data_IF_885884317166
#
_entry.id   IF_885884317166
#
_cell.length_a   1.000
_cell.length_b   1.000
_cell.length_c   1.000
_cell.angle_alpha   90.00
_cell.angle_beta   90.00
_cell.angle_gamma   90.00
#
_symmetry.space_group_name_H-M   'P 1'
#
loop_
_entity.id
_entity.type
_entity.pdbx_description
1 polymer ?
#
# COMPACT_ATOMS: atom_id res chain seq x y z
N UNK A 1 22.20 33.81 -23.00
CA UNK A 1 21.70 32.50 -23.72
C UNK A 1 21.66 31.56 -23.25
N UNK A 2 23.15 30.93 -23.37
CA UNK A 2 23.90 29.88 -22.91
C UNK A 2 23.03 29.18 -21.67
N UNK A 3 23.26 30.50 -20.49
CA UNK A 3 22.64 29.89 -19.05
C UNK A 3 20.72 29.64 -19.36
N UNK A 4 20.09 30.39 -20.22
CA UNK A 4 18.70 30.00 -20.11
C UNK A 4 18.53 28.85 -20.55
N UNK A 5 19.58 28.57 -22.09
CA UNK A 5 19.35 27.08 -22.55
C UNK A 5 19.85 26.09 -21.63
N UNK A 6 20.98 26.24 -20.87
CA UNK A 6 21.33 25.02 -19.76
C UNK A 6 20.49 25.00 -18.86
N UNK A 7 19.12 26.03 -17.90
CA UNK A 7 18.16 25.89 -17.17
C UNK A 7 16.70 25.25 -17.50
N UNK A 8 16.60 25.56 -18.93
CA UNK A 8 15.28 25.14 -19.59
C UNK A 8 15.61 23.24 -19.92
N UNK A 9 16.95 23.18 -20.44
CA UNK A 9 17.35 22.00 -20.79
C UNK A 9 17.27 20.97 -19.56
N UNK A 10 17.82 21.43 -18.40
CA UNK A 10 17.66 20.96 -16.78
C UNK A 10 15.62 20.82 -16.61
N UNK A 11 15.28 21.82 -16.61
CA UNK A 11 13.54 21.66 -16.28
C UNK A 11 13.21 20.73 -17.30
N UNK A 12 13.09 20.85 -18.76
CA UNK A 12 12.77 19.43 -19.77
C UNK A 12 13.12 18.50 -19.33
N UNK A 13 14.17 18.31 -18.74
CA UNK A 13 15.09 16.89 -18.22
C UNK A 13 14.01 16.13 -16.88
N UNK A 14 14.07 17.25 -16.19
CA UNK A 14 13.44 17.31 -14.40
C UNK A 14 11.79 16.41 -14.72
N UNK A 15 10.77 17.38 -15.85
CA UNK A 15 9.97 17.16 -16.29
C UNK A 15 9.66 15.61 -16.86
N UNK A 16 10.50 15.25 -17.85
CA UNK A 16 10.68 14.10 -18.46
C UNK A 16 10.40 12.76 -17.37
N UNK A 17 11.78 13.11 -16.63
CA UNK A 17 12.14 12.50 -15.37
C UNK A 17 11.04 11.85 -14.57
N UNK A 18 9.90 13.10 -14.23
CA UNK A 18 8.85 13.03 -13.34
C UNK A 18 7.56 12.43 -14.14
N UNK A 19 7.73 12.34 -15.66
CA UNK A 19 6.43 11.71 -16.14
C UNK A 19 6.59 10.15 -16.09
N UNK A 20 7.70 9.49 -15.97
CA UNK A 20 8.36 8.44 -16.12
C UNK A 20 8.34 7.95 -15.15
N UNK A 21 8.01 8.27 -13.94
CA UNK A 21 8.43 7.63 -12.56
C UNK A 21 7.13 6.55 -11.81
N UNK A 22 5.75 6.93 -13.08
CA UNK A 22 4.95 5.89 -12.73
C UNK A 22 5.09 4.46 -13.08
N UNK A 23 5.90 4.53 -14.72
CA UNK A 23 6.04 3.31 -15.23
C UNK A 23 7.48 2.92 -14.50
N UNK A 24 8.44 3.61 -14.04
CA UNK A 24 9.49 2.81 -13.28
C UNK A 24 9.29 1.74 -12.25
N UNK A 25 8.42 3.00 -11.40
CA UNK A 25 8.23 2.16 -10.54
C UNK A 25 7.28 0.47 -10.66
N UNK A 26 6.27 1.06 -11.74
CA UNK A 26 5.52 -0.32 -12.26
C UNK A 26 6.28 -1.49 -12.71
N UNK A 27 7.59 -1.14 -13.35
CA UNK A 27 8.06 -1.88 -13.49
C UNK A 27 9.14 -2.83 -12.99
N UNK A 28 9.76 -1.60 -12.09
CA UNK A 28 10.72 -2.30 -10.69
C UNK A 28 9.49 -3.15 -10.01
N UNK A 29 8.23 -2.82 -9.65
CA UNK A 29 7.36 -4.05 -8.90
C UNK A 29 7.13 -5.05 -9.71
N UNK A 30 6.79 -5.02 -10.84
CA UNK A 30 6.54 -5.94 -11.70
C UNK A 30 7.95 -7.22 -11.33
N UNK A 31 9.00 -6.86 -11.48
CA UNK A 31 10.05 -7.48 -11.09
C UNK A 31 10.38 -8.25 -9.86
N UNK A 32 9.95 -7.56 -9.63
CA UNK A 32 10.27 -7.63 -7.82
C UNK A 32 9.47 -9.03 -7.25
N UNK A 33 7.85 -8.64 -7.51
CA UNK A 33 6.96 -9.92 -7.29
C UNK A 33 7.30 -10.84 -8.53
N UNK A 34 7.70 -11.24 -9.55
CA UNK A 34 7.88 -12.24 -10.23
C UNK A 34 9.46 -13.17 -9.40
N UNK A 35 10.63 -12.53 -9.13
CA UNK A 35 11.61 -12.60 -8.38
C UNK A 35 11.15 -13.65 -7.10
N UNK A 36 10.34 -12.87 -5.96
CA UNK A 36 9.43 -12.90 -5.09
C UNK A 36 8.31 -14.35 -5.23
N UNK A 37 7.93 -14.19 -6.24
CA UNK A 37 7.12 -15.44 -6.73
C UNK A 37 7.93 -16.90 -6.93
N UNK A 38 8.74 -16.66 -6.76
CA UNK A 38 9.33 -18.46 -7.68
C UNK A 38 9.74 -19.09 -6.40
N UNK A 39 10.03 -19.10 -5.65
CA UNK A 39 10.44 -20.06 -4.34
C UNK A 39 9.62 -19.68 -2.88
N UNK A 40 8.21 -19.07 -2.85
CA UNK A 40 8.06 -18.49 -1.61
C UNK A 40 7.77 -19.28 -0.52
N UNK A 41 7.99 -19.73 0.93
CA UNK A 41 7.77 -20.14 2.13
C UNK A 41 6.37 -21.65 1.50
N UNK A 42 5.43 -21.00 1.24
CA UNK A 42 4.40 -21.70 1.46
C UNK A 42 3.53 -21.05 -0.38
N UNK A 43 3.13 -22.06 -1.06
CA UNK A 43 2.88 -21.78 -2.10
C UNK A 43 1.22 -21.67 -2.40
N UNK A 44 0.72 -22.25 -1.13
CA UNK A 44 -0.95 -21.91 -1.02
C UNK A 44 -1.32 -20.52 -0.34
N UNK A 45 -0.35 -20.28 0.91
CA UNK A 45 -0.86 -18.99 1.52
C UNK A 45 -0.09 -17.55 0.30
N UNK A 46 1.32 -18.01 -0.37
CA UNK A 46 1.54 -17.03 -1.57
C UNK A 46 0.23 -16.41 -2.03
N UNK A 47 0.01 -17.37 -3.08
CA UNK A 47 -1.03 -17.32 -3.74
C UNK A 47 -3.00 -16.78 -3.62
N UNK A 48 -3.11 -16.82 -2.28
CA UNK A 48 -3.64 -16.00 -1.73
C UNK A 48 -3.40 -14.57 -1.20
N UNK A 49 -2.42 -14.41 -0.44
CA UNK A 49 -1.93 -13.20 -0.10
C UNK A 49 -1.38 -12.50 -1.64
N UNK A 50 -1.71 -12.73 -2.69
CA UNK A 50 -0.87 -11.54 -3.93
C UNK A 50 -2.33 -11.52 -4.65
N UNK A 51 -3.77 -12.17 -4.15
CA UNK A 51 -4.40 -11.75 -4.61
C UNK A 51 -5.01 -9.88 -4.52
N UNK A 52 -4.92 -9.24 -3.49
CA UNK A 52 -5.57 -8.20 -3.66
C UNK A 52 -3.73 -7.21 -4.16
N UNK A 53 -2.79 -8.08 -3.78
CA UNK A 53 -1.48 -7.23 -4.41
C UNK A 53 -1.76 -7.03 -6.08
N UNK A 54 -2.33 -8.21 -6.74
CA UNK A 54 -1.97 -8.12 -8.01
C UNK A 54 -3.32 -7.44 -8.50
N UNK A 55 -4.50 -7.86 -8.14
CA UNK A 55 -5.82 -6.58 -8.15
C UNK A 55 -5.71 -5.17 -7.84
N UNK A 56 -4.61 -4.73 -7.47
CA UNK A 56 -4.45 -3.01 -7.04
C UNK A 56 -3.34 -2.43 -7.97
N UNK A 57 -2.34 -3.36 -8.23
CA UNK A 57 -1.40 -3.18 -9.30
C UNK A 57 -1.92 -3.68 -10.83
N UNK A 58 -3.23 -4.17 -11.17
CA UNK A 58 -3.67 -4.17 -12.59
C UNK A 58 -4.57 -3.38 -12.27
N UNK A 59 -5.66 -2.77 -11.35
CA UNK A 59 -6.20 -1.82 -11.36
C UNK A 59 -5.95 -0.25 -11.50
N UNK A 60 -4.44 -0.34 -10.94
CA UNK A 60 -3.28 1.14 -11.44
C UNK A 60 -3.07 1.15 -12.85
N UNK A 61 -3.22 0.36 -13.49
CA UNK A 61 -2.24 0.23 -14.81
C UNK A 61 -3.73 0.17 -15.69
N UNK A 62 -4.92 -0.37 -15.34
CA UNK A 62 -5.90 -0.05 -16.45
C UNK A 62 -6.54 1.24 -16.09
N UNK A 63 -6.61 2.07 -15.03
CA UNK A 63 -7.04 3.38 -14.35
C UNK A 63 -6.04 4.40 -15.30
N UNK A 64 -4.59 4.00 -15.09
CA UNK A 64 -3.77 5.32 -15.69
C UNK A 64 -4.04 6.12 -16.80
N UNK A 65 -4.40 5.66 -17.87
CA UNK A 65 -5.19 7.02 -18.91
C UNK A 65 -5.77 7.89 -18.48
N UNK A 66 -7.25 7.02 -17.55
CA UNK A 66 -7.77 7.77 -17.28
C UNK A 66 -7.69 8.85 -15.51
N UNK A 67 -7.32 8.71 -14.93
CA UNK A 67 -6.74 9.70 -13.96
C UNK A 67 -5.10 9.00 -13.95
N UNK A 68 -4.45 9.87 -13.73
CA UNK A 68 -3.07 10.06 -13.14
C UNK A 68 -2.80 10.58 -12.01
N UNK A 69 -2.18 9.72 -10.84
CA UNK A 69 -1.98 10.36 -9.50
C UNK A 69 -0.52 10.82 -9.44
N UNK A 70 -0.51 11.58 -8.17
CA UNK A 70 0.90 12.32 -7.96
C UNK A 70 1.80 11.17 -7.98
N UNK A 71 2.89 11.63 -8.45
CA UNK A 71 3.72 10.69 -7.89
C UNK A 71 4.18 10.35 -6.62
N UNK A 72 4.24 11.19 -5.53
CA UNK A 72 3.27 10.82 -3.99
C UNK A 72 2.20 9.89 -4.03
N UNK A 73 1.42 9.80 -4.76
CA UNK A 73 0.18 8.73 -4.26
C UNK A 73 0.72 7.33 -4.82
N UNK A 74 1.68 7.59 -5.96
CA UNK A 74 1.96 6.18 -6.62
C UNK A 74 3.01 5.46 -5.60
N UNK A 75 3.73 6.37 -4.86
CA UNK A 75 4.48 5.71 -3.82
C UNK A 75 4.09 5.58 -2.94
N UNK A 76 3.51 6.01 -1.87
CA UNK A 76 2.51 5.83 -1.05
C UNK A 76 1.92 4.25 -1.33
N UNK A 77 1.00 4.10 -2.73
CA UNK A 77 0.66 2.78 -2.66
C UNK A 77 1.48 1.62 -3.27
N UNK A 78 3.01 2.09 -3.71
CA UNK A 78 3.85 0.84 -4.07
C UNK A 78 4.52 0.69 -2.47
N UNK A 79 4.83 1.36 -1.58
CA UNK A 79 5.16 0.72 -0.02
C UNK A 79 4.06 -0.24 0.31
N UNK A 80 3.12 0.08 0.24
CA UNK A 80 1.99 -1.33 0.38
C UNK A 80 2.06 -2.33 -0.62
N UNK A 81 2.49 -2.53 -1.53
CA UNK A 81 2.53 -3.52 -2.65
C UNK A 81 3.61 -4.23 -2.47
N UNK A 82 4.76 -3.64 -2.24
CA UNK A 82 6.48 -4.57 -2.02
C UNK A 82 6.19 -4.68 -0.65
N UNK A 83 5.89 -4.22 -0.12
CA UNK A 83 5.72 -4.87 1.56
C UNK A 83 4.63 -5.90 1.73
N UNK A 84 3.96 -5.74 1.43
CA UNK A 84 2.69 -7.15 1.20
C UNK A 84 3.30 -7.97 0.12
N UNK A 85 3.63 -7.93 -0.51
CA UNK A 85 4.49 -9.07 -1.72
C UNK A 85 5.32 -9.52 -0.98
N UNK A 86 6.78 -8.79 0.53
CA UNK A 86 7.34 -9.54 0.82
C UNK A 86 6.61 -10.77 1.85
N UNK A 87 5.53 -10.04 2.67
CA UNK A 87 5.06 -10.68 3.80
C UNK A 87 4.37 -12.13 3.36
N UNK A 88 3.73 -11.91 1.79
CA UNK A 88 3.24 -13.29 1.05
C UNK A 88 4.16 -14.19 0.99
N UNK A 89 5.61 -13.92 0.44
CA UNK A 89 6.85 -14.83 0.39
C UNK A 89 6.91 -15.59 1.57
N UNK A 90 6.85 -14.48 2.33
CA UNK A 90 8.09 -15.50 3.82
C UNK A 90 6.28 -16.26 4.74
N UNK A 91 4.74 -15.73 4.44
CA UNK A 91 3.86 -15.86 5.37
C UNK A 91 3.99 -15.15 6.42
N UNK A 92 4.21 -13.92 6.23
CA UNK A 92 3.80 -12.58 7.34
C UNK A 92 5.14 -13.05 8.64
N UNK A 93 4.32 -13.69 9.45
CA UNK A 93 4.82 -14.09 10.69
C UNK A 93 6.47 -14.92 10.74
N UNK A 94 7.22 -15.45 9.48
CA UNK A 94 8.45 -15.88 9.35
C UNK A 94 9.03 -15.37 8.57
N UNK A 95 8.81 -13.27 8.00
CA UNK A 95 10.10 -12.81 7.59
C UNK A 95 11.16 -12.65 8.78
N UNK A 96 12.16 -12.26 8.14
CA UNK A 96 13.30 -12.42 8.65
C UNK A 96 13.48 -11.35 9.83
N UNK A 97 12.72 -10.56 10.11
CA UNK A 97 12.17 -9.03 10.97
C UNK A 97 12.91 -9.10 12.65
N UNK A 98 13.82 -10.30 12.63
CA UNK A 98 14.42 -10.31 14.15
C UNK A 98 15.37 -9.17 14.72
N UNK A 99 15.81 -8.68 13.87
CA UNK A 99 16.36 -7.41 14.00
C UNK A 99 15.44 -6.18 14.93
N UNK A 100 14.20 -6.10 14.27
CA UNK A 100 13.12 -4.88 15.03
C UNK A 100 12.61 -5.30 16.15
N UNK A 101 12.48 -7.02 16.20
CA UNK A 101 11.82 -7.34 17.12
C UNK A 101 12.72 -7.78 18.12
N UNK A 102 14.00 -7.73 17.92
CA UNK A 102 14.57 -7.91 19.36
C UNK A 102 15.28 -6.45 19.63
N UNK A 103 15.23 -5.31 18.61
CA UNK A 103 15.18 -3.50 19.29
C UNK A 103 14.50 -3.58 20.24
N UNK A 104 13.38 -3.50 19.79
CA UNK A 104 11.97 -3.39 20.78
C UNK A 104 11.69 -4.30 21.74
N UNK A 105 11.80 -5.37 22.03
CA UNK A 105 11.69 -6.46 23.12
C UNK A 105 10.14 -7.24 22.52
N UNK A 106 10.12 -7.08 21.24
CA UNK A 106 8.70 -7.14 21.03
C UNK A 106 8.63 -9.17 21.20
N UNK A 107 7.54 -9.51 21.94
CA UNK A 107 7.11 -10.72 21.60
C UNK A 107 6.56 -11.63 20.56
N UNK A 108 6.25 -10.83 19.67
CA UNK A 108 5.78 -11.05 18.13
C UNK A 108 6.33 -10.88 16.92
N UNK A 109 6.86 -11.36 15.50
CA UNK A 109 6.97 -10.47 14.53
C UNK A 109 5.42 -9.67 14.55
N UNK A 110 6.15 -8.14 14.30
CA UNK A 110 5.65 -7.33 13.46
C UNK A 110 5.76 -6.89 12.19
N UNK A 111 6.11 -7.78 11.35
CA UNK A 111 6.11 -7.42 9.80
C UNK A 111 5.03 -6.89 9.09
N UNK A 112 4.28 -7.74 10.17
CA UNK A 112 2.13 -7.94 9.10
C UNK A 112 1.68 -6.13 9.87
N UNK A 113 1.85 -5.97 10.87
CA UNK A 113 1.76 -4.35 11.73
C UNK A 113 1.64 -3.26 11.18
N UNK A 114 3.30 -3.29 10.05
CA UNK A 114 3.51 -2.08 9.34
C UNK A 114 3.15 -2.74 7.85
N UNK A 115 2.79 -3.66 7.45
CA UNK A 115 1.93 -4.04 6.50
C UNK A 115 0.50 -3.21 6.25
N UNK A 116 -0.61 -3.43 7.92
CA UNK A 116 -1.68 -3.09 7.88
C UNK A 116 -1.20 -1.28 7.92
N UNK A 117 -0.20 -0.73 8.18
CA UNK A 117 -0.10 0.77 8.39
C UNK A 117 -0.18 1.16 7.21
N UNK A 118 0.29 0.39 5.99
CA UNK A 118 0.83 0.57 5.19
C UNK A 118 -0.38 0.76 3.92
N UNK A 119 -1.21 0.20 4.21
CA UNK A 119 -2.67 -0.05 4.06
C UNK A 119 -3.06 1.88 3.83
N UNK A 120 -3.25 1.87 5.09
CA UNK A 120 -3.73 2.93 5.62
C UNK A 120 -3.31 4.36 4.68
N UNK A 121 -2.07 3.96 4.04
CA UNK A 121 -1.71 5.31 2.95
C UNK A 121 -2.70 5.00 1.70
N UNK A 122 -2.89 4.50 1.28
CA UNK A 122 -4.24 4.79 0.45
C UNK A 122 -5.34 5.67 0.93
N UNK A 123 -5.47 6.17 2.15
CA UNK A 123 -6.47 7.12 2.34
C UNK A 123 -6.13 8.58 1.31
N UNK A 124 -4.72 9.04 1.06
CA UNK A 124 -4.08 9.88 0.62
C UNK A 124 -4.36 9.87 -1.10
N UNK A 125 -4.03 8.99 -1.96
CA UNK A 125 -4.67 9.00 -3.28
C UNK A 125 -6.32 8.79 -3.34
N UNK A 126 -7.09 7.93 -2.29
CA UNK A 126 -8.35 8.65 -2.34
C UNK A 126 -8.84 10.03 -2.05
N UNK A 127 -8.36 10.30 -1.20
CA UNK A 127 -8.63 11.76 -1.66
C UNK A 127 -8.25 12.74 -2.38
N UNK A 128 -7.24 12.47 -2.76
CA UNK A 128 -6.57 12.67 -3.86
C UNK A 128 -7.26 13.28 -5.40
N UNK A 129 -7.43 11.68 -5.74
CA UNK A 129 -9.08 11.41 -6.56
C UNK A 129 -10.23 12.28 -6.54
N UNK A 130 -10.44 12.30 -5.27
CA UNK A 130 -12.45 12.70 -5.11
C UNK A 130 -11.96 14.43 -5.27
N UNK A 131 -10.69 15.01 -4.62
CA UNK A 131 -11.05 16.35 -4.56
C UNK A 131 -10.06 16.93 -6.11
N UNK A 132 -9.50 16.00 -6.78
CA UNK A 132 -9.14 16.57 -8.36
C UNK A 132 -10.17 16.57 -9.01
N UNK A 133 -11.05 15.25 -8.96
CA UNK A 133 -12.35 14.90 -9.77
C UNK A 133 -13.44 15.84 -8.92
N UNK A 134 -13.13 16.96 -8.57
CA UNK A 134 -14.29 17.34 -8.43
C UNK A 134 -15.67 16.54 -7.20
N UNK A 135 -15.76 15.61 -6.69
CA UNK A 135 -16.47 15.02 -6.40
C UNK A 135 -16.87 15.09 -4.80
N UNK A 136 -15.99 15.82 -4.52
CA UNK A 136 -15.54 16.07 -2.70
C UNK A 136 -14.85 17.17 -2.14
N UNK A 137 -15.45 17.92 -1.77
CA UNK A 137 -13.94 18.89 -1.03
C UNK A 137 -13.24 18.10 0.10
N UNK A 138 -12.10 19.12 0.30
CA UNK A 138 -10.96 18.21 1.35
C UNK A 138 -11.32 17.67 2.41
N UNK A 139 -12.38 17.95 3.32
CA UNK A 139 -12.71 17.97 4.22
C UNK A 139 -13.92 16.50 4.28
N UNK A 140 -14.91 16.41 2.94
CA UNK A 140 -15.54 14.98 2.91
C UNK A 140 -14.74 13.90 2.45
N UNK A 141 -13.53 14.20 1.15
CA UNK A 141 -12.87 13.28 0.31
C UNK A 141 -12.33 12.61 1.79
N UNK A 142 -11.30 13.44 2.90
CA UNK A 142 -10.50 13.37 3.54
C UNK A 142 -10.92 11.93 4.80
N UNK A 143 -12.57 12.59 5.25
CA UNK A 143 -13.55 11.18 5.77
C UNK A 143 -13.78 10.28 4.61
N UNK A 144 -14.10 10.47 3.49
CA UNK A 144 -14.39 9.69 2.94
C UNK A 144 -12.99 8.19 2.96
N UNK A 145 -12.04 8.81 2.54
CA UNK A 145 -10.64 8.02 2.55
C UNK A 145 -10.57 7.30 3.64
N UNK A 146 -10.50 8.24 5.15
CA UNK A 146 -9.99 7.42 6.14
C UNK A 146 -11.16 6.24 6.46
N UNK A 147 -12.84 6.42 6.30
CA UNK A 147 -13.56 5.58 5.98
C UNK A 147 -13.65 4.27 5.16
N UNK A 148 -12.91 4.36 4.15
CA UNK A 148 -13.15 3.84 2.80
C UNK A 148 -11.70 2.65 3.35
N UNK A 149 -10.93 3.38 4.16
CA UNK A 149 -9.55 2.47 4.70
C UNK A 149 -10.50 1.02 5.84
N UNK A 150 -11.21 2.07 6.75
CA UNK A 150 -12.06 1.29 7.93
C UNK A 150 -12.38 -0.02 7.66
N UNK A 151 -13.35 0.17 6.54
CA UNK A 151 -14.01 -0.73 5.67
C UNK A 151 -13.57 -2.01 5.19
N UNK A 152 -12.31 -1.23 4.24
CA UNK A 152 -11.24 -2.15 3.52
C UNK A 152 -10.76 -2.90 4.75
N UNK A 153 -10.10 -2.59 5.83
CA UNK A 153 -8.99 -3.34 6.53
C UNK A 153 -10.60 -4.01 7.54
N UNK A 154 -11.62 -3.55 7.58
CA UNK A 154 -12.67 -4.68 8.40
C UNK A 154 -13.28 -5.47 7.47
N UNK A 155 -13.15 -5.64 6.63
CA UNK A 155 -13.66 -6.50 5.47
C UNK A 155 -12.50 -7.24 5.04
N UNK A 156 -11.26 -6.94 4.93
CA UNK A 156 -9.95 -7.94 5.08
C UNK A 156 -10.17 -9.18 6.24
N UNK A 157 -10.43 -9.15 7.11
CA UNK A 157 -10.32 -8.97 8.42
C UNK A 157 -10.85 -10.49 8.56
N UNK A 158 -12.46 -9.87 8.15
CA UNK A 158 -13.68 -10.60 7.78
C UNK A 158 -13.03 -12.05 6.55
N UNK A 159 -12.72 -11.52 5.97
CA UNK A 159 -12.11 -12.68 4.59
C UNK A 159 -10.98 -13.53 5.28
N UNK A 160 -9.88 -13.34 6.00
CA UNK A 160 -9.11 -14.06 6.99
C UNK A 160 -9.70 -14.90 7.75
N UNK A 161 -10.51 -14.21 8.54
CA UNK A 161 -11.25 -15.33 9.57
C UNK A 161 -11.90 -16.11 8.76
N UNK A 162 -13.22 -16.04 7.10
CA UNK A 162 -13.62 -16.48 6.70
C UNK A 162 -12.96 -17.96 6.26
N UNK A 163 -11.67 -17.82 5.51
CA UNK A 163 -10.65 -18.51 4.87
C UNK A 163 -10.20 -19.50 6.33
N UNK A 164 -9.96 -18.96 7.49
CA UNK A 164 -8.88 -19.83 8.56
C UNK A 164 -10.37 -20.79 8.45
N UNK A 165 -11.71 -20.55 8.97
CA UNK A 165 -12.56 -21.24 8.67
C UNK A 165 -13.03 -22.40 8.32
N UNK A 166 -13.46 -22.17 6.73
CA UNK A 166 -13.53 -22.59 5.93
C UNK A 166 -12.18 -24.06 5.48
N UNK A 167 -10.82 -23.02 5.44
CA UNK A 167 -9.80 -23.99 5.32
C UNK A 167 -9.92 -25.12 6.62
N UNK A 168 -9.66 -24.93 7.54
CA UNK A 168 -9.70 -25.75 9.16
C UNK A 168 -8.48 -26.65 9.08
N UNK A 169 -7.30 -25.83 8.41
CA UNK A 169 -6.06 -26.38 8.59
C UNK A 169 -4.58 -25.69 8.54
N UNK A 170 -4.06 -26.03 8.38
CA UNK A 170 -2.65 -24.89 8.83
C UNK A 170 -2.36 -23.65 7.88
N UNK A 171 -2.96 -23.71 6.43
CA UNK A 171 -2.83 -22.61 5.38
C UNK A 171 -4.03 -21.43 6.10
N UNK A 172 -4.95 -22.05 6.63
CA UNK A 172 -5.67 -21.00 7.06
C UNK A 172 -5.62 -20.20 8.67
N UNK A 173 -4.59 -21.08 9.53
CA UNK A 173 -3.94 -20.47 10.46
C UNK A 173 -2.81 -19.55 9.90
N UNK A 174 -1.98 -20.28 8.95
CA UNK A 174 -0.96 -19.45 8.99
C UNK A 174 -1.38 -17.39 8.21
N UNK A 175 -2.08 -18.35 7.44
CA UNK A 175 -3.25 -17.08 6.35
C UNK A 175 -3.04 -15.61 7.60
N UNK A 176 -4.29 -16.13 8.68
CA UNK A 176 -4.62 -15.32 9.80
C UNK A 176 -3.36 -14.80 9.83
N UNK A 177 -2.51 -15.61 10.16
CA UNK A 177 -1.42 -14.38 10.64
C UNK A 177 -1.29 -14.48 12.04
N UNK A 178 -2.08 -14.41 13.24
CA UNK A 178 -2.41 -13.99 14.41
C UNK A 178 -1.15 -14.21 15.37
N UNK A 179 -0.45 -15.22 15.52
CA UNK A 179 0.73 -15.72 16.38
C UNK A 179 0.51 -15.80 17.46
N UNK A 180 -1.15 -15.99 17.93
CA UNK A 180 -1.15 -15.82 19.47
C UNK A 180 -2.21 -15.17 20.16
N UNK A 181 -2.20 -13.85 19.48
CA UNK A 181 -2.50 -12.29 19.72
C UNK A 181 -4.32 -12.58 19.49
N UNK A 182 -5.04 -12.78 20.34
CA UNK A 182 -6.52 -12.75 20.32
C UNK A 182 -6.72 -11.63 19.70
N UNK A 183 -6.70 -10.37 19.98
CA UNK A 183 -6.63 -8.95 19.40
C UNK A 183 -6.14 -8.51 17.88
N UNK A 184 -5.74 -9.56 17.13
CA UNK A 184 -5.04 -9.09 16.22
C UNK A 184 -6.10 -8.38 15.22
N UNK A 185 -7.06 -8.93 14.53
CA UNK A 185 -8.24 -8.34 13.95
C UNK A 185 -7.65 -7.05 14.13
N UNK A 186 -7.97 -6.59 15.43
CA UNK A 186 -8.70 -5.41 15.81
C UNK A 186 -7.30 -4.50 16.19
N UNK A 187 -6.29 -4.94 16.27
CA UNK A 187 -4.75 -4.39 16.01
C UNK A 187 -4.16 -3.59 14.41
N UNK A 188 -4.39 -5.04 14.28
CA UNK A 188 -4.42 -4.15 12.49
C UNK A 188 -5.34 -3.41 11.70
N UNK A 189 -6.92 -3.32 11.87
CA UNK A 189 -7.58 -2.51 11.57
C UNK A 189 -6.94 -0.91 12.33
N UNK A 190 -6.61 -1.09 13.53
CA UNK A 190 -5.79 0.11 14.38
C UNK A 190 -4.97 0.63 13.50
N UNK A 191 -4.01 -0.39 13.09
CA UNK A 191 -2.61 -0.14 12.50
C UNK A 191 -3.18 0.52 10.60
N UNK A 192 -4.22 -0.40 10.38
CA UNK A 192 -4.78 1.02 8.89
C UNK A 192 -5.07 2.20 9.08
N UNK A 193 -5.62 2.52 10.26
CA UNK A 193 -6.28 3.56 10.70
C UNK A 193 -5.41 4.69 10.83
N UNK A 194 -4.68 4.34 11.57
CA UNK A 194 -3.38 5.24 11.88
C UNK A 194 -2.76 5.63 10.79
N UNK A 195 -2.33 4.80 9.97
CA UNK A 195 -1.59 4.78 8.62
C UNK A 195 -2.60 5.58 7.74
N UNK A 196 -3.84 5.90 7.86
CA UNK A 196 -4.73 6.44 7.25
C UNK A 196 -4.68 7.90 7.53
N UNK A 197 -4.63 7.92 9.21
CA UNK A 197 -4.83 9.51 9.63
C UNK A 197 -2.99 10.41 9.35
N UNK A 198 -2.61 9.21 9.33
CA UNK A 198 -0.88 9.84 9.33
C UNK A 198 -1.14 10.04 7.53
N UNK A 199 -1.18 9.75 6.45
CA UNK A 199 -1.78 9.96 5.05
C UNK A 199 -2.33 11.02 4.82
N UNK A 200 -3.58 11.09 5.41
CA UNK A 200 -4.77 12.35 5.60
C UNK A 200 -3.95 13.62 5.97
N UNK A 201 -3.32 13.72 7.36
CA UNK A 201 -2.37 14.12 8.01
C UNK A 201 -1.33 15.04 6.73
N UNK A 202 -0.19 14.48 5.82
CA UNK A 202 0.34 14.48 4.47
C UNK A 202 -0.48 15.02 3.62
N UNK A 203 -1.63 14.80 3.51
CA UNK A 203 -2.65 15.26 2.21
C UNK A 203 -2.58 16.36 2.81
N UNK A 204 -3.30 17.24 3.95
CA UNK A 204 -3.60 18.83 4.11
C UNK A 204 -2.71 19.65 3.94
N UNK A 205 -1.22 19.05 4.43
CA UNK A 205 0.35 20.01 3.80
C UNK A 205 0.60 19.93 2.70
N UNK A 206 0.31 18.70 1.66
CA UNK A 206 0.66 19.02 0.46
C UNK A 206 -0.17 19.58 -0.23
N UNK A 207 -1.40 19.30 -0.19
CA UNK A 207 -2.62 19.85 -0.98
C UNK A 207 -2.59 19.80 -2.42
N UNK A 208 -2.82 18.58 -3.22
CA UNK A 208 -2.29 18.08 -3.94
C UNK A 208 -3.87 18.66 -5.25
N UNK A 209 -4.87 18.85 -4.61
CA UNK A 209 -6.33 19.26 -5.37
C UNK A 209 -5.64 20.52 -5.50
N UNK A 210 -5.15 21.55 -4.99
CA UNK A 210 -4.50 23.07 -5.22
C UNK A 210 -3.86 23.49 -6.23
N UNK A 211 -3.12 22.63 -6.12
CA UNK A 211 -1.66 22.20 -7.63
C UNK A 211 -1.94 21.96 -8.70
N UNK A 212 -1.69 23.04 -9.51
CA UNK A 212 -2.78 22.89 -10.99
C UNK A 212 -1.48 21.86 -11.55
N UNK A 213 -1.21 20.35 -11.79
CA UNK A 213 -0.78 19.35 -12.29
C UNK A 213 -0.40 19.88 -13.53
N UNK A 214 -0.32 20.73 -14.50
CA UNK A 214 0.55 20.93 -16.01
C UNK A 214 0.66 19.59 -16.33
#
# INVERSE_FOLDING_TARGET
>A
MKKLEVYLSQLIIGEMKMQYYPHILAVLFFIFFVLLGINPVDRSVWIIEVIPVVAVYLFLLATYKRFRFSNLSYTLMAVWLFWHTVGGHYTFANVPFDFITNLFDFQRNNFDRVGHLSVGFYAYPMAEFLTRKKYANAILASLFGLFFIMSIAAGYEIVEWAYAVIDGGNTGIEFLGSQGDIWDAQKDMLGDTIGAIMALVLFWFIRPDTKIFQ
#
